data_IF_906162125240
#
_entry.id   IF_906162125240
#
_cell.length_a   1.000
_cell.length_b   1.000
_cell.length_c   1.000
_cell.angle_alpha   90.00
_cell.angle_beta   90.00
_cell.angle_gamma   90.00
#
_symmetry.space_group_name_H-M   'P 1'
#
loop_
_entity.id
_entity.type
_entity.pdbx_description
1 polymer ?
#
# COMPACT_ATOMS: atom_id res chain seq x y z
N UNK A 1 -0.87 -15.65 -18.33
CA UNK A 1 -1.52 -15.70 -19.47
C UNK A 1 -3.14 -16.10 -19.57
N UNK A 2 -4.01 -16.17 -19.94
CA UNK A 2 -5.41 -16.11 -19.69
C UNK A 2 -5.91 -17.03 -19.40
N UNK A 3 -5.00 -18.22 -20.68
CA UNK A 3 -5.06 -20.39 -20.60
C UNK A 3 -4.86 -20.34 -19.14
N UNK A 4 -4.34 -20.07 -18.35
CA UNK A 4 -3.93 -20.11 -16.81
C UNK A 4 -5.06 -19.31 -15.99
N UNK A 5 -6.00 -19.02 -16.38
CA UNK A 5 -6.64 -18.76 -15.76
C UNK A 5 -7.72 -19.55 -14.67
N UNK A 6 -7.78 -19.56 -13.34
CA UNK A 6 -8.20 -20.42 -12.46
C UNK A 6 -10.15 -19.96 -12.50
N UNK A 7 -10.62 -20.51 -12.11
CA UNK A 7 -12.51 -20.62 -12.94
C UNK A 7 -13.05 -19.30 -12.42
N UNK A 8 -12.86 -18.69 -11.60
CA UNK A 8 -13.17 -17.76 -10.91
C UNK A 8 -12.62 -16.23 -11.70
N UNK A 9 -11.18 -16.50 -11.84
CA UNK A 9 -10.91 -15.64 -12.67
C UNK A 9 -11.61 -14.97 -14.09
N UNK A 10 -11.35 -16.68 -14.93
CA UNK A 10 -12.16 -16.86 -16.42
C UNK A 10 -13.84 -15.98 -15.73
N UNK A 11 -14.52 -16.48 -14.93
CA UNK A 11 -15.76 -15.94 -15.16
C UNK A 11 -16.06 -14.59 -14.39
N UNK A 12 -15.18 -13.95 -13.53
CA UNK A 12 -15.01 -12.63 -13.29
C UNK A 12 -14.48 -12.14 -14.61
N UNK A 13 -13.67 -12.39 -15.60
CA UNK A 13 -13.20 -11.66 -16.97
C UNK A 13 -14.43 -11.90 -18.09
N UNK A 14 -14.94 -12.68 -18.61
CA UNK A 14 -16.28 -12.93 -19.00
C UNK A 14 -17.35 -11.22 -18.46
N UNK A 15 -17.89 -12.07 -17.42
CA UNK A 15 -18.65 -10.64 -16.45
C UNK A 15 -18.61 -9.92 -16.49
N UNK A 16 -16.95 -9.10 -16.83
CA UNK A 16 -16.99 -7.80 -16.78
C UNK A 16 -16.40 -7.22 -18.46
N UNK A 17 -16.40 -7.92 -19.27
CA UNK A 17 -16.66 -7.82 -20.65
C UNK A 17 -17.83 -7.79 -21.39
N UNK A 18 -18.43 -8.37 -20.66
CA UNK A 18 -19.57 -8.75 -21.05
C UNK A 18 -20.73 -7.44 -20.19
N UNK A 19 -20.18 -7.38 -19.50
CA UNK A 19 -21.02 -5.43 -19.07
C UNK A 19 -20.05 -4.56 -19.48
N UNK A 20 -19.39 -4.54 -20.68
CA UNK A 20 -18.85 -3.66 -21.74
C UNK A 20 -17.35 -3.16 -21.15
N UNK A 21 -17.16 -3.65 -19.99
CA UNK A 21 -15.52 -3.57 -19.60
C UNK A 21 -14.44 -3.66 -20.98
N UNK A 22 -13.65 -3.01 -21.54
CA UNK A 22 -12.52 -2.96 -22.04
C UNK A 22 -11.50 -4.35 -22.32
N UNK A 23 -11.24 -5.06 -23.39
CA UNK A 23 -10.69 -5.90 -23.14
C UNK A 23 -8.56 -4.76 -22.56
N UNK A 24 -8.27 -5.04 -21.30
CA UNK A 24 -6.90 -4.95 -21.18
C UNK A 24 -5.37 -5.72 -20.84
N UNK A 25 -4.81 -6.03 -22.13
CA UNK A 25 -3.55 -7.11 -22.14
C UNK A 25 -2.65 -6.75 -21.61
N UNK A 26 -2.64 -5.64 -20.68
CA UNK A 26 -1.32 -4.92 -20.58
C UNK A 26 -1.65 -3.93 -18.92
N UNK A 27 -1.63 -4.45 -18.06
CA UNK A 27 -2.65 -3.15 -17.13
C UNK A 27 -1.27 -2.54 -16.79
N UNK A 28 0.18 -2.92 -17.08
CA UNK A 28 1.35 -1.65 -17.19
C UNK A 28 1.44 -0.57 -18.15
N UNK A 29 0.58 -0.56 -18.84
CA UNK A 29 0.42 0.57 -19.94
C UNK A 29 0.09 1.71 -19.41
N UNK A 30 0.77 2.73 -19.48
CA UNK A 30 0.28 3.79 -19.59
C UNK A 30 -1.63 4.56 -19.43
N UNK A 31 -1.53 3.73 -20.82
CA UNK A 31 -3.38 4.05 -21.27
C UNK A 31 -4.29 2.82 -20.37
N UNK A 32 -3.64 1.77 -19.96
CA UNK A 32 -4.53 0.79 -19.87
C UNK A 32 -5.49 1.21 -19.10
N UNK A 33 -7.10 0.51 -18.84
CA UNK A 33 -8.38 0.54 -18.48
C UNK A 33 -9.23 -0.23 -18.89
N UNK A 34 -9.85 -1.22 -18.04
CA UNK A 34 -10.51 -2.41 -18.15
C UNK A 34 -10.30 -3.74 -17.72
N UNK A 35 -10.18 -4.62 -18.24
CA UNK A 35 -10.46 -5.70 -17.40
C UNK A 35 -9.09 -7.10 -18.49
N UNK A 36 -8.27 -7.58 -17.16
CA UNK A 36 -7.34 -8.20 -18.05
C UNK A 36 -5.90 -8.90 -17.29
N UNK A 37 -5.08 -9.65 -17.62
CA UNK A 37 -4.30 -9.92 -16.78
C UNK A 37 -3.29 -9.06 -16.04
N UNK A 38 -3.57 -9.68 -14.45
CA UNK A 38 -2.76 -8.57 -13.55
C UNK A 38 -1.19 -9.35 -13.84
N UNK A 39 -0.38 -8.28 -13.91
CA UNK A 39 1.53 -8.41 -13.85
C UNK A 39 1.84 -8.73 -12.73
N UNK A 40 2.98 -9.77 -12.22
CA UNK A 40 3.23 -9.85 -11.16
C UNK A 40 4.51 -9.96 -10.87
N UNK A 41 5.77 -9.77 -10.32
CA UNK A 41 7.08 -10.01 -10.35
C UNK A 41 7.74 -11.47 -9.64
N UNK A 42 7.16 -12.13 -10.17
CA UNK A 42 7.78 -13.92 -10.00
C UNK A 42 7.10 -14.53 -11.04
N UNK A 43 8.46 -14.75 -11.79
CA UNK A 43 8.69 -15.71 -13.20
C UNK A 43 8.67 -16.84 -13.09
N UNK A 44 8.05 -17.98 -13.48
CA UNK A 44 7.85 -19.71 -13.00
C UNK A 44 7.11 -19.61 -11.47
N UNK A 45 6.52 -18.83 -11.04
CA UNK A 45 6.10 -18.82 -10.00
C UNK A 45 6.82 -18.43 -8.60
N UNK A 46 8.39 -18.20 -9.17
CA UNK A 46 9.38 -17.73 -8.06
C UNK A 46 9.84 -16.19 -8.19
N UNK A 47 9.51 -15.99 -6.66
CA UNK A 47 9.04 -14.32 -6.04
C UNK A 47 10.43 -13.77 -6.48
N UNK A 48 10.35 -12.36 -7.06
CA UNK A 48 11.63 -11.75 -7.70
C UNK A 48 11.55 -10.42 -6.74
N UNK A 49 12.25 -10.64 -5.47
CA UNK A 49 12.74 -9.24 -4.84
C UNK A 49 13.43 -8.35 -4.73
N UNK A 50 13.23 -6.85 -4.75
CA UNK A 50 14.32 -5.95 -4.58
C UNK A 50 15.78 -6.46 -4.03
N UNK A 51 15.68 -7.54 -3.20
CA UNK A 51 16.83 -8.36 -2.23
C UNK A 51 17.48 -9.11 -3.53
N UNK A 52 16.71 -9.99 -4.31
CA UNK A 52 17.50 -10.81 -4.91
C UNK A 52 17.70 -9.95 -6.07
N UNK A 53 16.90 -9.33 -6.93
CA UNK A 53 17.84 -8.29 -7.86
C UNK A 53 18.60 -7.33 -7.87
N UNK A 54 18.40 -6.52 -6.62
CA UNK A 54 19.68 -5.39 -6.52
C UNK A 54 20.80 -5.68 -5.69
N UNK A 55 20.48 -6.31 -4.62
CA UNK A 55 21.57 -6.17 -3.59
C UNK A 55 22.36 -7.86 -3.27
N UNK A 56 21.72 -8.78 -3.67
CA UNK A 56 22.50 -10.09 -3.54
C UNK A 56 23.53 -10.25 -4.86
N UNK A 57 23.45 -9.71 -5.61
CA UNK A 57 24.42 -9.68 -7.13
C UNK A 57 25.09 -8.69 -6.82
N UNK A 58 25.12 -8.05 -5.95
CA UNK A 58 25.74 -6.62 -5.55
C UNK A 58 26.85 -6.72 -3.77
N UNK A 59 26.87 -8.27 -3.31
CA UNK A 59 26.92 -8.18 -2.15
C UNK A 59 28.93 -8.83 -1.66
N UNK A 60 29.50 -9.04 -3.15
CA UNK A 60 30.78 -8.83 -3.14
C UNK A 60 31.55 -7.87 -3.39
N UNK A 61 31.05 -6.90 -3.11
CA UNK A 61 31.88 -5.00 -3.59
C UNK A 61 32.31 -4.82 -2.13
N UNK A 62 33.34 -4.58 -2.39
CA UNK A 62 34.36 -4.08 -0.88
C UNK A 62 33.70 -3.03 -0.36
N UNK A 63 32.76 -2.02 -1.23
CA UNK A 63 32.31 -0.88 -0.49
C UNK A 63 31.08 -0.76 -0.50
N UNK A 64 30.34 -2.08 -0.08
CA UNK A 64 29.11 -2.09 0.43
C UNK A 64 28.76 -2.68 1.43
N UNK A 65 28.44 -2.81 2.25
CA UNK A 65 27.77 -3.67 3.64
C UNK A 65 26.54 -3.43 3.89
N UNK A 66 26.12 -4.79 4.40
CA UNK A 66 24.87 -4.85 4.56
C UNK A 66 24.95 -5.55 6.17
N UNK A 67 24.09 -4.91 6.56
CA UNK A 67 23.76 -5.57 8.41
C UNK A 67 22.46 -5.90 8.38
N UNK A 68 21.95 -7.09 8.65
CA UNK A 68 20.85 -7.14 9.49
C UNK A 68 20.83 -7.54 11.07
N UNK A 69 19.65 -7.22 11.47
CA UNK A 69 19.57 -6.90 12.94
C UNK A 69 19.96 -5.83 14.07
N UNK A 70 20.31 -4.55 12.77
CA UNK A 70 20.24 -3.24 13.19
C UNK A 70 19.58 -2.40 13.23
N UNK A 71 18.49 -2.45 14.28
CA UNK A 71 17.30 -1.28 14.28
C UNK A 71 18.21 0.24 14.21
N UNK A 72 17.94 0.88 13.31
CA UNK A 72 17.57 2.64 13.07
C UNK A 72 16.78 2.87 14.35
N UNK A 73 17.00 4.12 15.53
CA UNK A 73 16.61 4.47 16.62
C UNK A 73 16.29 5.81 15.95
N UNK A 74 17.04 6.80 15.50
CA UNK A 74 17.44 8.28 15.29
C UNK A 74 18.88 8.67 14.35
N UNK A 75 18.36 9.26 13.67
CA UNK A 75 19.50 10.31 12.90
C UNK A 75 19.76 11.37 13.58
N UNK A 76 21.45 11.00 13.34
CA UNK A 76 22.14 11.88 14.59
C UNK A 76 22.43 13.17 13.58
N UNK A 77 22.13 14.67 14.52
CA UNK A 77 22.46 15.65 13.61
C UNK A 77 23.73 16.22 14.77
N UNK A 78 24.23 17.39 13.44
CA UNK A 78 25.52 18.85 14.45
C UNK A 78 24.42 20.03 13.73
N UNK A 79 23.77 20.64 14.24
CA UNK A 79 23.16 21.48 13.75
C UNK A 79 21.87 21.29 12.87
N UNK A 80 22.30 22.25 11.73
CA UNK A 80 20.85 21.02 10.66
C UNK A 80 21.81 20.38 9.55
N UNK A 81 23.15 19.33 10.05
CA UNK A 81 23.33 18.35 9.11
C UNK A 81 23.82 17.25 10.09
N UNK A 82 22.61 16.35 9.16
CA UNK A 82 22.91 14.87 9.46
C UNK A 82 24.44 14.39 9.46
N UNK A 83 24.39 13.56 10.46
CA UNK A 83 26.26 13.18 10.65
C UNK A 83 26.29 11.98 10.87
N UNK A 84 24.78 10.55 11.41
CA UNK A 84 25.09 9.84 11.59
C UNK A 84 24.14 9.24 11.86
N UNK A 85 23.62 7.85 11.91
CA UNK A 85 22.27 7.05 12.39
C UNK A 85 22.90 6.65 14.05
N UNK A 86 21.97 6.08 15.03
CA UNK A 86 22.05 5.75 16.17
C UNK A 86 21.21 4.38 16.21
N UNK A 87 21.63 3.77 16.23
CA UNK A 87 21.20 2.07 15.84
C UNK A 87 21.46 1.49 16.48
N UNK A 88 20.64 0.03 17.29
CA UNK A 88 20.84 -0.99 18.12
C UNK A 88 20.96 -2.27 17.95
N UNK A 89 21.71 -2.96 18.09
CA UNK A 89 22.52 -4.35 17.27
C UNK A 89 22.57 -4.97 18.43
N UNK A 90 22.12 -6.17 18.83
CA UNK A 90 22.08 -7.22 20.04
C UNK A 90 22.28 -6.16 21.53
N UNK A 91 21.56 -5.78 21.87
CA UNK A 91 21.45 -4.63 22.68
C UNK A 91 22.26 -3.80 23.17
N UNK A 92 23.36 -3.42 22.13
CA UNK A 92 24.01 -2.51 22.52
C UNK A 92 23.57 -1.03 21.35
N UNK A 93 23.66 0.17 22.22
CA UNK A 93 24.01 1.17 21.35
C UNK A 93 25.11 1.73 20.64
N UNK A 94 24.94 2.50 19.41
CA UNK A 94 26.06 3.02 18.73
C UNK A 94 25.82 3.70 17.66
N UNK A 95 26.95 4.72 17.10
CA UNK A 95 26.39 5.47 16.11
C UNK A 95 27.71 5.12 15.09
N UNK A 96 26.47 4.98 14.01
CA UNK A 96 27.41 4.37 12.63
C UNK A 96 27.26 6.30 11.91
N UNK A 97 27.93 6.75 11.83
CA UNK A 97 28.84 8.12 11.16
C UNK A 97 28.13 7.76 9.60
N UNK A 98 28.32 8.73 9.14
CA UNK A 98 28.02 9.32 7.59
C UNK A 98 27.91 10.51 6.67
N UNK A 99 28.41 10.79 5.67
CA UNK A 99 28.32 12.21 5.00
C UNK A 99 26.87 12.63 4.27
N UNK A 100 26.40 11.17 4.29
CA UNK A 100 24.91 11.26 3.28
C UNK A 100 24.07 10.62 4.27
N UNK A 101 23.15 10.37 4.75
CA UNK A 101 22.40 9.86 5.55
C UNK A 101 20.73 9.15 4.07
N UNK A 102 20.28 8.46 3.97
CA UNK A 102 18.98 8.36 3.06
C UNK A 102 18.71 7.32 4.26
N UNK A 103 17.17 7.78 4.42
CA UNK A 103 15.80 6.91 4.73
C UNK A 103 15.38 6.40 3.60
N UNK A 104 15.10 4.89 3.60
CA UNK A 104 14.33 3.98 3.15
C UNK A 104 13.49 2.94 3.84
N UNK A 105 13.44 3.69 4.83
CA UNK A 105 12.47 2.60 5.80
C UNK A 105 10.78 3.02 5.54
N UNK A 106 10.57 3.37 4.58
CA UNK A 106 8.76 3.43 4.63
C UNK A 106 7.85 4.19 4.41
N UNK A 107 6.62 4.09 4.36
CA UNK A 107 5.67 5.22 4.34
C UNK A 107 5.06 5.20 6.19
N UNK A 108 5.38 3.86 6.79
CA UNK A 108 5.08 4.10 8.35
C UNK A 108 6.89 3.93 9.05
N UNK A 109 7.67 3.81 8.80
CA UNK A 109 8.75 3.78 9.51
C UNK A 109 9.74 5.38 9.39
N UNK A 110 9.72 5.60 8.50
CA UNK A 110 10.55 6.69 7.88
C UNK A 110 9.92 7.90 8.61
N UNK A 111 8.74 8.73 8.80
CA UNK A 111 8.05 9.57 9.17
C UNK A 111 8.50 9.36 10.46
N UNK A 112 8.25 8.37 11.04
CA UNK A 112 8.62 7.68 12.98
C UNK A 112 9.92 8.16 13.23
N UNK A 113 11.27 7.48 12.29
CA UNK A 113 12.46 7.81 12.28
C UNK A 113 12.59 9.61 12.49
N UNK A 114 11.97 9.93 11.44
CA UNK A 114 12.12 11.86 11.69
C UNK A 114 12.13 12.25 13.07
N UNK A 115 10.60 12.01 12.89
CA UNK A 115 9.48 12.31 14.48
C UNK A 115 10.86 11.96 15.64
N UNK A 116 11.27 10.92 15.94
CA UNK A 116 12.31 10.56 16.92
C UNK A 116 13.84 10.96 16.86
N UNK A 117 13.97 11.46 15.55
CA UNK A 117 14.92 12.77 15.31
C UNK A 117 14.92 13.81 15.54
N UNK A 118 13.96 14.18 16.23
CA UNK A 118 13.27 15.87 16.43
C UNK A 118 13.20 16.59 15.33
N UNK A 119 12.88 15.74 14.53
CA UNK A 119 12.36 16.85 12.91
C UNK A 119 11.08 16.03 12.99
N UNK A 120 9.87 16.84 12.53
CA UNK A 120 8.19 17.15 12.53
C UNK A 120 7.55 18.28 13.01
N UNK A 121 6.84 18.54 13.95
CA UNK A 121 5.43 19.32 14.37
C UNK A 121 6.44 19.27 15.45
N UNK A 122 6.73 20.80 15.50
CA UNK A 122 7.48 21.06 16.72
C UNK A 122 6.47 20.60 18.49
N UNK A 123 5.44 21.71 18.43
CA UNK A 123 4.24 21.36 19.69
C UNK A 123 4.70 19.87 20.25
N UNK A 124 4.29 18.92 19.07
CA UNK A 124 4.15 16.92 19.37
C UNK A 124 5.49 16.46 19.51
N UNK A 125 6.77 16.93 19.32
CA UNK A 125 7.83 16.56 19.38
C UNK A 125 8.30 17.23 21.15
N UNK A 126 7.75 18.30 21.63
CA UNK A 126 7.92 19.20 22.68
C UNK A 126 7.09 18.54 23.87
N UNK A 127 5.98 17.76 23.66
CA UNK A 127 4.85 17.29 24.24
C UNK A 127 5.46 16.07 24.25
N UNK A 128 6.33 15.16 23.79
CA UNK A 128 7.15 13.57 23.84
C UNK A 128 8.92 14.22 24.96
N UNK A 129 8.88 15.59 24.75
CA UNK A 129 10.35 15.70 25.45
C UNK A 129 11.43 15.74 24.65
N UNK A 130 11.03 15.55 23.20
CA UNK A 130 12.07 14.84 22.14
C UNK A 130 12.50 16.65 21.47
N UNK A 131 13.79 16.58 21.86
CA UNK A 131 14.48 18.00 21.42
C UNK A 131 14.58 18.36 19.44
N UNK A 132 13.92 19.21 19.52
CA UNK A 132 13.42 19.78 18.06
C UNK A 132 14.72 20.05 17.40
N UNK A 133 14.77 19.92 16.13
CA UNK A 133 16.00 19.93 15.25
C UNK A 133 15.66 20.78 14.11
N UNK A 134 14.26 20.26 13.50
CA UNK A 134 13.68 20.88 12.53
C UNK A 134 11.68 21.02 12.38
N UNK A 135 11.03 22.21 12.78
CA UNK A 135 10.24 22.46 12.85
C UNK A 135 9.73 21.85 11.07
N UNK A 136 8.83 21.03 11.07
CA UNK A 136 8.76 20.23 9.63
C UNK A 136 6.93 19.68 10.11
N UNK A 137 5.90 20.20 9.80
CA UNK A 137 4.45 19.93 10.23
C UNK A 137 4.05 19.08 9.53
N UNK A 138 4.94 18.75 8.27
CA UNK A 138 4.13 17.70 6.88
C UNK A 138 4.73 16.20 7.51
N UNK A 139 5.54 16.28 8.75
CA UNK A 139 5.92 14.87 8.85
C UNK A 139 5.20 13.96 9.47
N UNK A 140 5.05 12.92 8.95
CA UNK A 140 3.66 11.89 9.37
C UNK A 140 2.01 12.49 8.95
N UNK A 141 2.14 13.11 8.12
CA UNK A 141 0.68 13.46 7.71
C UNK A 141 0.72 13.27 6.67
N UNK A 142 -0.48 13.50 6.07
CA UNK A 142 -1.00 12.87 4.47
C UNK A 142 -0.77 11.35 4.18
N UNK A 143 -0.92 10.50 5.37
CA UNK A 143 -1.08 9.16 5.23
C UNK A 143 -1.59 8.83 4.20
N UNK A 144 -1.58 8.10 2.88
CA UNK A 144 -2.12 7.58 1.61
C UNK A 144 -2.04 6.19 2.20
N UNK A 145 -3.39 5.49 1.68
CA UNK A 145 -3.46 4.04 1.72
C UNK A 145 -4.56 3.89 -0.05
N UNK A 146 -4.40 2.50 0.08
CA UNK A 146 -5.70 2.03 -1.18
C UNK A 146 -6.59 1.32 0.30
N UNK A 147 -7.39 2.00 0.44
CA UNK A 147 -8.19 1.30 1.24
C UNK A 147 -9.44 0.11 0.42
N UNK A 148 -9.66 -0.85 1.36
CA UNK A 148 -9.69 -2.39 0.06
C UNK A 148 -11.18 -2.91 1.47
N UNK A 149 -11.82 -3.64 0.10
CA UNK A 149 -12.92 -4.26 1.15
C UNK A 149 -13.10 -5.59 0.36
N UNK A 150 -13.93 -6.53 0.98
CA UNK A 150 -13.86 -8.51 0.03
C UNK A 150 -15.63 -8.49 -0.29
N UNK A 151 -16.15 -8.73 -1.33
CA UNK A 151 -17.11 -9.40 -1.26
C UNK A 151 -16.99 -10.89 -1.46
N UNK A 152 -17.19 -11.95 -0.18
CA UNK A 152 -16.87 -13.38 -0.04
C UNK A 152 -17.79 -14.05 -0.34
N UNK A 153 -17.15 -15.17 -1.26
CA UNK A 153 -17.89 -16.23 -1.22
C UNK A 153 -17.84 -17.75 -1.08
N UNK A 154 -18.89 -18.45 -0.94
CA UNK A 154 -18.85 -19.90 -0.79
C UNK A 154 -18.79 -20.71 -2.05
N UNK A 155 -17.41 -21.15 -2.54
CA UNK A 155 -17.56 -22.16 -3.12
C UNK A 155 -18.35 -23.38 -3.06
N UNK A 156 -18.92 -23.39 -4.34
CA UNK A 156 -19.28 -24.86 -4.41
C UNK A 156 -18.35 -26.06 -4.41
N UNK A 157 -18.80 -27.40 -3.74
CA UNK A 157 -18.46 -28.74 -3.80
C UNK A 157 -17.68 -28.82 -5.45
N UNK A 158 -15.99 -28.85 -4.99
CA UNK A 158 -15.45 -29.77 -6.43
C UNK A 158 -15.06 -28.51 -6.95
N UNK A 159 -15.48 -27.00 -7.35
CA UNK A 159 -14.89 -25.89 -7.31
C UNK A 159 -13.04 -25.92 -7.32
N UNK A 160 -12.38 -26.09 -8.08
CA UNK A 160 -10.61 -25.44 -8.03
C UNK A 160 -10.64 -24.45 -7.61
N UNK A 161 -9.80 -24.30 -6.36
CA UNK A 161 -9.32 -23.12 -5.60
C UNK A 161 -7.73 -22.90 -5.80
N UNK A 162 -7.18 -21.65 -6.40
CA UNK A 162 -5.80 -21.61 -6.25
C UNK A 162 -5.08 -22.43 -5.22
N UNK A 163 -4.12 -23.02 -4.79
CA UNK A 163 -3.72 -23.49 -3.94
C UNK A 163 -2.07 -23.43 -3.90
N UNK A 164 -1.57 -23.69 -4.94
CA UNK A 164 0.26 -23.27 -5.49
C UNK A 164 -0.09 -22.36 -6.67
N UNK A 165 -0.89 -22.03 -7.28
CA UNK A 165 -1.45 -20.69 -8.52
C UNK A 165 -1.16 -19.60 -7.90
N UNK A 166 -1.05 -18.73 -8.69
CA UNK A 166 -1.46 -17.25 -8.51
C UNK A 166 -2.29 -16.72 -8.01
N UNK A 167 -3.10 -16.69 -7.14
CA UNK A 167 -4.38 -16.11 -6.57
C UNK A 167 -5.25 -15.12 -7.57
N UNK A 168 -4.55 -13.79 -7.62
CA UNK A 168 -4.37 -13.04 -8.57
C UNK A 168 -3.98 -13.19 -9.57
N UNK A 169 -4.97 -13.32 -10.86
CA UNK A 169 -4.36 -13.47 -12.72
C UNK A 169 -5.14 -12.93 -13.21
N UNK A 170 -6.33 -11.84 -12.71
CA UNK A 170 -7.13 -10.91 -13.81
C UNK A 170 -7.37 -9.71 -12.59
N UNK A 171 -7.76 -8.42 -12.91
CA UNK A 171 -8.61 -7.62 -12.51
C UNK A 171 -9.47 -6.38 -13.55
N UNK A 172 -9.73 -5.87 -13.30
CA UNK A 172 -10.84 -4.71 -13.41
C UNK A 172 -10.51 -3.14 -13.74
N UNK A 173 -9.42 -3.03 -13.94
CA UNK A 173 -9.27 -0.96 -13.74
C UNK A 173 -10.67 -0.18 -14.45
N UNK A 174 -11.21 0.60 -13.44
CA UNK A 174 -12.10 1.27 -14.10
C UNK A 174 -12.18 3.02 -13.58
N UNK A 175 -13.09 3.66 -14.50
CA UNK A 175 -13.07 5.58 -13.62
C UNK A 175 -14.29 5.06 -13.10
N UNK A 176 -14.68 5.88 -11.86
CA UNK A 176 -16.06 5.79 -11.10
C UNK A 176 -17.10 6.51 -11.41
N UNK A 177 -18.47 6.60 -11.34
CA UNK A 177 -19.39 7.17 -12.10
C UNK A 177 -19.03 9.21 -11.54
N UNK A 178 -18.64 9.79 -12.52
CA UNK A 178 -18.44 11.27 -12.03
C UNK A 178 -17.26 11.70 -11.59
N UNK A 179 -16.33 10.64 -11.15
CA UNK A 179 -14.89 10.46 -11.12
C UNK A 179 -14.06 11.28 -12.12
N UNK A 180 -13.64 12.64 -11.83
CA UNK A 180 -12.48 13.32 -13.08
C UNK A 180 -11.21 12.63 -13.06
N UNK A 181 -10.70 11.57 -12.28
CA UNK A 181 -9.68 11.07 -12.02
C UNK A 181 -9.63 9.12 -13.08
N UNK A 182 -9.20 9.06 -13.83
CA UNK A 182 -9.04 7.74 -14.74
C UNK A 182 -8.40 6.94 -13.77
N UNK A 183 -9.11 5.91 -13.64
CA UNK A 183 -8.95 4.56 -12.96
C UNK A 183 -8.59 4.65 -11.40
N UNK A 184 -9.68 5.71 -11.06
CA UNK A 184 -9.28 5.62 -9.30
C UNK A 184 -9.76 4.56 -8.96
N UNK A 185 -10.58 3.04 -9.73
CA UNK A 185 -10.86 1.85 -8.93
C UNK A 185 -10.50 1.09 -9.42
N UNK A 186 -10.26 -0.53 -8.92
CA UNK A 186 -9.31 -1.86 -9.00
C UNK A 186 -10.26 -2.53 -8.97
N UNK A 187 -10.68 -3.48 -8.76
CA UNK A 187 -11.20 -4.90 -8.55
C UNK A 187 -10.62 -6.28 -9.15
N UNK A 188 -10.18 -6.62 -8.24
CA UNK A 188 -9.73 -8.73 -8.91
C UNK A 188 -10.56 -9.78 -7.69
N UNK A 189 -10.77 -10.88 -8.66
CA UNK A 189 -11.15 -12.16 -7.73
C UNK A 189 -10.16 -12.49 -7.73
N UNK A 190 -10.21 -13.58 -6.61
CA UNK A 190 -9.21 -14.48 -5.52
C UNK A 190 -9.94 -15.69 -5.57
N UNK A 191 -9.15 -16.28 -5.21
CA UNK A 191 -9.30 -17.72 -4.35
C UNK A 191 -8.29 -17.80 -2.82
N UNK A 192 -9.11 -18.21 -1.85
CA UNK A 192 -8.06 -17.83 -0.51
C UNK A 192 -8.90 -19.03 -0.11
N UNK A 193 -7.28 -20.14 0.92
CA UNK A 193 -7.91 -21.08 1.39
C UNK A 193 -7.33 -20.86 2.85
N UNK A 194 -8.32 -21.35 4.20
CA UNK A 194 -8.25 -21.27 5.66
C UNK A 194 -6.89 -22.16 6.13
N UNK A 195 -6.11 -21.13 6.30
CA UNK A 195 -5.02 -21.92 7.29
C UNK A 195 -3.71 -22.30 6.36
N UNK A 196 -3.26 -21.84 5.64
CA UNK A 196 -1.46 -22.11 5.22
C UNK A 196 -0.95 -21.38 3.69
N UNK A 197 -1.76 -20.45 3.27
CA UNK A 197 -1.50 -19.18 2.30
C UNK A 197 -2.08 -18.15 2.84
N UNK A 198 -1.57 -16.98 2.98
CA UNK A 198 -2.09 -16.02 3.87
C UNK A 198 -3.43 -16.06 2.79
N UNK A 199 -3.99 -15.18 3.67
CA UNK A 199 -4.56 -13.74 3.41
C UNK A 199 -4.10 -12.58 3.71
N UNK A 200 -3.08 -11.83 3.32
CA UNK A 200 -2.35 -10.93 3.44
C UNK A 200 -3.07 -9.52 3.79
N UNK A 201 -4.37 -9.97 4.27
CA UNK A 201 -5.38 -8.84 4.13
C UNK A 201 -6.24 -8.92 5.56
N UNK A 202 -6.94 -9.80 5.70
CA UNK A 202 -7.24 -10.00 7.53
C UNK A 202 -6.70 -10.76 8.17
N UNK A 203 -5.52 -11.15 8.21
CA UNK A 203 -5.18 -12.17 8.90
C UNK A 203 -5.69 -13.61 9.23
N UNK A 204 -5.52 -14.28 10.51
CA UNK A 204 -5.74 -15.68 10.92
C UNK A 204 -7.17 -16.14 11.33
N UNK A 205 -8.06 -16.39 11.08
CA UNK A 205 -9.03 -17.16 11.90
C UNK A 205 -9.11 -18.70 11.44
N UNK A 206 -9.15 -19.34 12.53
CA UNK A 206 -8.94 -20.88 12.08
C UNK A 206 -10.73 -21.60 12.03
N UNK A 207 -11.41 -20.49 11.64
CA UNK A 207 -13.11 -20.99 11.76
C UNK A 207 -13.65 -20.66 9.92
N UNK A 208 -13.04 -19.84 9.33
CA UNK A 208 -13.28 -20.04 7.51
C UNK A 208 -12.49 -20.39 6.88
N UNK A 209 -13.56 -21.52 6.59
CA UNK A 209 -13.67 -22.42 5.21
C UNK A 209 -12.71 -21.77 4.22
N UNK A 210 -12.11 -22.66 2.93
CA UNK A 210 -11.53 -22.41 1.86
C UNK A 210 -12.78 -21.56 1.25
N UNK A 211 -12.63 -20.47 0.01
CA UNK A 211 -13.31 -19.36 -0.15
C UNK A 211 -13.10 -18.66 -1.64
N UNK A 212 -13.81 -17.86 -2.14
CA UNK A 212 -13.62 -17.21 -3.23
C UNK A 212 -13.67 -15.58 -2.76
N UNK A 213 -13.51 -14.54 -3.27
CA UNK A 213 -13.78 -13.03 -3.51
C UNK A 213 -13.67 -12.04 -4.29
N UNK A 214 -14.04 -11.30 -4.29
CA UNK A 214 -14.04 -10.08 -5.57
C UNK A 214 -13.66 -8.62 -4.46
N UNK A 215 -12.50 -8.71 -4.68
CA UNK A 215 -11.66 -7.92 -3.87
C UNK A 215 -12.33 -6.15 -4.27
N UNK A 216 -12.44 -5.29 -3.71
CA UNK A 216 -13.25 -3.73 -4.38
C UNK A 216 -11.50 -2.52 -3.71
N UNK A 217 -11.37 -2.20 -4.71
CA UNK A 217 -9.98 -1.20 -3.86
C UNK A 217 -10.43 0.33 -4.55
N UNK A 218 -10.05 0.95 -3.49
CA UNK A 218 -10.12 2.58 -3.94
C UNK A 218 -8.41 3.08 -4.29
N UNK A 219 -8.62 3.32 -5.14
CA UNK A 219 -7.00 3.67 -5.88
C UNK A 219 -6.63 4.83 -5.50
N UNK A 220 -7.63 5.68 -5.67
CA UNK A 220 -7.13 6.85 -5.31
C UNK A 220 -8.34 7.70 -4.58
N UNK A 221 -8.02 7.23 -3.08
CA UNK A 221 -8.72 8.29 -1.77
C UNK A 221 -8.40 9.28 -1.67
N UNK A 222 -9.61 10.39 -1.70
CA UNK A 222 -9.76 11.61 -1.02
C UNK A 222 -8.98 11.54 0.25
N UNK A 223 -9.51 10.98 0.94
CA UNK A 223 -9.29 10.73 2.39
C UNK A 223 -7.70 10.93 2.68
N UNK A 224 -6.80 11.15 4.14
CA UNK A 224 -5.50 11.40 4.35
C UNK A 224 -5.68 11.18 5.89
N UNK A 225 -4.70 10.13 6.00
CA UNK A 225 -5.00 9.98 7.45
C UNK A 225 -3.58 11.11 8.15
N UNK A 226 -2.97 10.34 9.44
CA UNK A 226 -1.77 11.11 10.15
C UNK A 226 -1.42 9.79 10.61
N UNK A 227 0.20 9.71 10.67
CA UNK A 227 0.96 9.06 11.86
C UNK A 227 1.14 9.95 12.99
N UNK A 228 1.35 9.93 13.87
CA UNK A 228 2.01 10.30 15.37
C UNK A 228 2.67 9.20 16.28
N UNK A 229 3.84 10.03 16.79
CA UNK A 229 4.50 8.99 18.10
C UNK A 229 3.69 8.70 19.35
N UNK A 230 3.59 7.65 20.00
CA UNK A 230 3.03 7.62 21.06
C UNK A 230 3.83 7.89 22.27
N UNK A 231 5.19 7.65 22.10
CA UNK A 231 6.41 7.73 22.62
C UNK A 231 7.26 8.19 22.11
N UNK A 232 8.84 8.51 23.09
CA UNK A 232 10.18 8.61 22.63
C UNK A 232 10.56 7.31 22.55
N UNK A 233 9.92 6.28 22.62
CA UNK A 233 10.89 5.04 22.61
C UNK A 233 10.64 4.30 21.16
N UNK A 234 11.89 4.38 20.23
CA UNK A 234 11.69 4.01 18.79
C UNK A 234 11.30 2.50 18.84
N UNK A 235 10.95 1.58 20.17
CA UNK A 235 10.46 0.62 19.82
C UNK A 235 8.70 0.23 20.01
N UNK A 236 8.47 1.38 20.39
CA UNK A 236 7.11 1.74 20.51
C UNK A 236 6.49 2.04 19.10
N UNK A 237 5.23 1.70 18.69
CA UNK A 237 4.68 1.63 17.38
C UNK A 237 3.66 2.71 17.64
N UNK A 238 3.84 3.42 16.17
CA UNK A 238 3.34 5.30 16.14
C UNK A 238 1.80 4.90 16.33
N UNK A 239 1.21 5.53 16.53
CA UNK A 239 -0.53 5.20 16.43
C UNK A 239 -0.53 6.04 14.76
N UNK A 240 -1.65 5.09 14.20
CA UNK A 240 -1.92 4.93 12.36
C UNK A 240 -3.25 5.52 13.09
N UNK A 241 -3.68 6.60 12.30
CA UNK A 241 -5.12 6.86 11.55
C UNK A 241 -5.23 7.03 10.42
N UNK A 242 -5.81 6.44 9.48
CA UNK A 242 -6.22 6.02 8.23
C UNK A 242 -7.11 6.88 7.68
N UNK A 243 -7.98 7.48 8.33
CA UNK A 243 -9.66 7.80 8.21
C UNK A 243 -9.76 7.57 6.76
N UNK A 244 -9.83 6.43 6.61
CA UNK A 244 -10.81 5.53 5.59
C UNK A 244 -11.95 6.00 5.16
N UNK A 245 -12.71 6.13 4.18
CA UNK A 245 -13.85 6.17 3.70
C UNK A 245 -14.48 7.94 4.56
N UNK A 246 -13.73 8.58 5.16
CA UNK A 246 -14.47 9.75 5.95
C UNK A 246 -14.81 10.95 5.04
N UNK A 247 -14.29 10.70 3.70
CA UNK A 247 -15.67 11.79 3.15
C UNK A 247 -16.41 11.13 2.30
N UNK A 248 -17.58 11.43 1.64
CA UNK A 248 -19.11 10.97 1.15
C UNK A 248 -18.23 10.45 -0.26
N UNK A 249 -17.36 11.46 -0.70
CA UNK A 249 -17.07 10.55 -2.52
C UNK A 249 -15.92 9.53 -1.84
N UNK A 250 -15.16 8.66 -1.14
CA UNK A 250 -14.62 7.73 -0.65
C UNK A 250 -15.77 6.23 -0.76
N UNK A 251 -16.87 7.21 -0.18
CA UNK A 251 -17.88 6.23 0.20
C UNK A 251 -19.08 5.36 -0.74
N UNK A 252 -19.12 6.77 -1.71
CA UNK A 252 -20.09 6.71 -3.11
C UNK A 252 -19.35 5.87 -3.84
N UNK A 253 -18.00 6.10 -4.63
CA UNK A 253 -17.14 5.28 -5.11
C UNK A 253 -16.93 3.34 -4.32
N UNK A 254 -17.01 3.50 -3.60
CA UNK A 254 -16.74 2.18 -2.97
C UNK A 254 -18.24 1.52 -3.03
N UNK A 255 -19.36 2.29 -2.03
CA UNK A 255 -20.59 1.41 -2.87
C UNK A 255 -21.04 1.25 -4.41
N UNK A 256 -20.43 1.71 -5.22
CA UNK A 256 -20.27 1.58 -6.45
C UNK A 256 -19.84 0.12 -7.03
N UNK A 257 -18.12 0.00 -6.83
CA UNK A 257 -18.04 -0.95 -6.22
C UNK A 257 -18.31 -2.59 -6.13
N UNK A 258 -18.66 -2.40 -5.01
CA UNK A 258 -20.13 -2.90 -4.65
C UNK A 258 -21.32 -3.80 -5.37
N UNK A 259 -21.64 -2.96 -5.78
CA UNK A 259 -23.00 -2.65 -6.32
C UNK A 259 -22.32 -3.38 -7.89
N UNK A 260 -21.05 -3.02 -8.40
CA UNK A 260 -20.88 -3.58 -9.88
C UNK A 260 -20.27 -4.91 -9.91
N UNK A 261 -19.98 -5.23 -8.36
CA UNK A 261 -19.21 -6.91 -8.12
C UNK A 261 -20.12 -7.45 -7.64
N UNK A 262 -21.20 -7.08 -7.43
CA UNK A 262 -22.74 -8.28 -6.61
C UNK A 262 -23.94 -8.27 -8.35
N UNK A 263 -23.63 -7.13 -9.23
CA UNK A 263 -24.25 -7.46 -10.54
C UNK A 263 -23.16 -8.70 -11.25
N UNK A 264 -21.66 -8.35 -11.29
CA UNK A 264 -20.90 -9.94 -12.18
C UNK A 264 -21.36 -10.87 -11.25
N UNK A 265 -21.62 -11.10 -10.04
CA UNK A 265 -21.80 -12.38 -9.53
C UNK A 265 -23.22 -13.19 -10.17
N UNK A 266 -24.14 -12.10 -10.71
CA UNK A 266 -25.46 -12.60 -11.51
C UNK A 266 -24.97 -13.13 -12.41
N UNK A 267 -23.85 -13.08 -13.20
CA UNK A 267 -23.17 -13.63 -15.16
C UNK A 267 -23.82 -14.95 -14.75
N UNK A 268 -23.87 -16.25 -15.83
CA UNK A 268 -24.15 -17.46 -15.66
C UNK A 268 -22.74 -18.04 -15.70
N UNK A 269 -21.63 -17.69 -15.85
CA UNK A 269 -19.92 -17.75 -15.62
C UNK A 269 -20.22 -18.43 -14.31
N UNK A 270 -20.77 -17.68 -13.17
CA UNK A 270 -20.66 -17.90 -11.63
C UNK A 270 -21.34 -18.72 -11.42
N UNK A 271 -22.79 -19.16 -11.89
CA UNK A 271 -23.05 -19.94 -11.44
C UNK A 271 -22.77 -21.62 -10.96
N UNK A 272 -21.80 -22.37 -11.77
CA UNK A 272 -21.36 -23.47 -11.59
C UNK A 272 -20.17 -23.40 -10.25
N UNK A 273 -19.54 -21.73 -10.17
CA UNK A 273 -18.55 -21.56 -8.97
C UNK A 273 -19.24 -21.35 -7.62
N UNK A 274 -20.70 -20.87 -7.55
CA UNK A 274 -20.82 -19.61 -6.18
C UNK A 274 -21.86 -20.94 -5.47
N UNK A 275 -21.84 -21.39 -4.55
CA UNK A 275 -22.60 -21.97 -3.45
C UNK A 275 -24.12 -20.73 -2.90
N UNK A 276 -22.86 -19.58 -2.44
CA UNK A 276 -23.79 -18.22 -2.02
C UNK A 276 -22.61 -17.47 -1.72
N UNK A 277 -23.41 -16.45 -1.45
CA UNK A 277 -22.68 -14.95 -0.86
C UNK A 277 -22.54 -14.77 0.73
N UNK A 278 -21.20 -14.81 0.95
CA UNK A 278 -20.71 -14.77 2.50
C UNK A 278 -21.34 -13.21 3.20
N UNK A 279 -20.56 -12.03 2.40
CA UNK A 279 -20.23 -10.66 2.84
C UNK A 279 -20.24 -10.07 1.69
N UNK A 280 -20.65 -8.91 1.38
CA UNK A 280 -21.70 -8.44 2.54
C UNK A 280 -22.84 -9.08 2.05
N UNK A 281 -24.15 -9.15 3.75
CA UNK A 281 -25.60 -9.68 3.32
C UNK A 281 -26.27 -9.01 2.91
N UNK A 282 -27.68 -9.40 2.42
CA UNK A 282 -28.78 -8.36 1.99
C UNK A 282 -29.15 -7.44 3.00
N UNK A 283 -29.15 -7.59 4.57
CA UNK A 283 -29.38 -6.35 4.78
C UNK A 283 -28.27 -5.59 4.87
N UNK A 284 -26.83 -5.64 4.75
CA UNK A 284 -25.86 -4.77 4.50
C UNK A 284 -26.06 -3.81 3.59
N UNK A 285 -26.41 -4.32 2.34
CA UNK A 285 -26.47 -3.99 0.98
C UNK A 285 -27.75 -3.21 0.95
N UNK A 286 -28.97 -2.94 1.64
CA UNK A 286 -30.49 -2.65 1.69
C UNK A 286 -30.86 -1.35 1.59
N UNK A 287 -29.79 -0.56 2.06
CA UNK A 287 -29.81 0.43 1.96
C UNK A 287 -27.81 1.41 1.98
N UNK A 288 -27.93 2.33 1.55
CA UNK A 288 -26.55 3.23 1.20
C UNK A 288 -26.00 3.56 3.02
N UNK A 289 -27.03 3.95 3.77
CA UNK A 289 -26.30 3.92 5.34
C UNK A 289 -26.35 2.51 5.83
N UNK A 290 -26.71 1.24 5.46
CA UNK A 290 -26.32 0.44 5.91
C UNK A 290 -25.46 -0.12 5.28
N UNK A 291 -24.73 0.21 4.04
CA UNK A 291 -23.59 0.07 3.26
C UNK A 291 -22.46 0.37 4.13
N UNK A 292 -22.98 2.31 4.30
CA UNK A 292 -21.88 2.43 4.54
C UNK A 292 -21.37 2.31 6.09
N UNK A 293 -22.03 1.80 7.22
CA UNK A 293 -21.71 1.29 8.35
C UNK A 293 -21.01 0.32 8.09
N UNK A 294 -21.73 -0.69 6.94
CA UNK A 294 -20.70 -2.02 6.85
C UNK A 294 -19.45 -1.76 5.94
N UNK A 295 -19.20 -1.00 5.50
CA UNK A 295 -18.19 -0.45 5.07
C UNK A 295 -16.94 -0.11 5.86
N UNK A 296 -17.16 0.89 6.99
CA UNK A 296 -16.87 1.34 7.86
C UNK A 296 -15.90 -0.25 9.24
N UNK A 297 -16.86 -1.02 8.89
CA UNK A 297 -16.58 -2.07 9.74
C UNK A 297 -15.61 -3.27 9.19
N UNK A 298 -15.76 -3.18 7.99
CA UNK A 298 -14.79 -4.19 7.04
C UNK A 298 -13.78 -3.51 6.44
N UNK A 299 -13.22 -2.67 6.23
CA UNK A 299 -12.60 -2.10 5.44
C UNK A 299 -10.90 -2.37 5.90
N UNK A 300 -10.31 -2.85 5.12
CA UNK A 300 -8.81 -3.31 5.38
C UNK A 300 -7.95 -2.23 4.16
N UNK A 301 -6.52 -2.64 4.61
CA UNK A 301 -5.49 -1.54 4.16
C UNK A 301 -5.17 -2.91 3.26
N UNK A 302 -4.66 -2.26 1.69
CA UNK A 302 -3.83 -2.41 0.64
C UNK A 302 -2.11 -3.14 0.93
N UNK A 303 -2.14 -2.20 2.26
CA UNK A 303 -0.54 -2.51 2.74
C UNK A 303 0.52 -1.82 1.62
N UNK A 304 -0.43 -0.62 0.91
CA UNK A 304 0.16 0.59 -0.07
C UNK A 304 0.66 1.92 0.67
N UNK A 305 0.93 2.06 2.07
CA UNK A 305 0.84 3.15 2.86
C UNK A 305 2.21 3.53 1.89
N UNK A 306 2.02 5.28 1.77
CA UNK A 306 2.59 6.07 1.22
C UNK A 306 2.42 7.74 1.62
N UNK A 307 3.24 8.84 1.48
CA UNK A 307 2.83 9.80 1.40
C UNK A 307 3.26 11.13 2.61
N UNK A 308 3.69 9.96 3.58
CA UNK A 308 3.71 10.86 5.22
C UNK A 308 4.91 11.53 5.34
N UNK A 309 5.38 11.91 4.54
CA UNK A 309 7.06 12.78 4.05
C UNK A 309 7.04 13.09 2.64
N UNK A 310 6.01 14.10 2.32
CA UNK A 310 5.39 13.79 1.03
C UNK A 310 6.59 14.27 -0.22
N UNK A 311 6.88 14.77 -1.10
CA UNK A 311 7.43 15.99 -1.66
C UNK A 311 6.68 16.91 -2.24
N UNK A 312 6.59 17.99 -2.00
CA UNK A 312 5.90 18.89 -3.04
C UNK A 312 7.26 20.63 -3.11
N UNK A 313 6.34 21.62 -3.60
CA UNK A 313 7.37 22.61 -4.17
C UNK A 313 7.74 23.43 -2.83
N UNK A 314 8.55 24.65 -3.19
CA UNK A 314 8.92 25.05 -2.03
C UNK A 314 7.66 25.86 -1.08
N UNK A 315 6.46 26.60 -2.25
CA UNK A 315 4.98 26.86 -2.14
C UNK A 315 4.59 26.12 -0.70
N UNK A 316 4.91 24.75 -0.66
CA UNK A 316 3.74 23.84 0.06
C UNK A 316 4.60 23.82 1.19
N UNK A 317 4.27 24.36 2.30
CA UNK A 317 4.76 24.29 3.84
C UNK A 317 4.61 22.93 4.54
N UNK A 318 3.81 21.90 4.11
CA UNK A 318 3.17 20.71 4.58
C UNK A 318 4.65 19.57 3.90
N UNK A 319 5.05 20.37 2.33
CA UNK A 319 6.13 19.50 2.15
C UNK A 319 7.34 19.04 2.90
N UNK A 320 7.55 17.95 3.42
CA UNK A 320 9.14 17.44 3.75
C UNK A 320 10.00 17.30 3.35
N UNK A 321 10.03 16.71 1.46
CA UNK A 321 10.88 16.76 0.81
C UNK A 321 10.54 17.66 -0.32
N UNK A 322 11.79 18.05 -1.30
CA UNK A 322 12.38 18.96 -2.47
C UNK A 322 12.06 17.97 -3.54
N UNK A 323 11.91 18.28 -4.49
CA UNK A 323 12.18 17.09 -6.07
C UNK A 323 13.24 16.43 -6.20
N UNK A 324 14.10 16.57 -5.48
CA UNK A 324 15.51 15.72 -5.55
C UNK A 324 15.84 15.06 -4.24
N UNK A 325 14.57 14.28 -3.35
CA UNK A 325 14.31 13.69 -2.14
C UNK A 325 15.32 14.48 -1.10
N UNK A 326 15.60 15.82 -1.09
CA UNK A 326 16.07 16.34 0.12
C UNK A 326 15.33 16.73 1.31
N UNK A 327 15.55 16.48 2.41
CA UNK A 327 14.35 16.91 3.49
C UNK A 327 15.22 18.52 4.02
N UNK A 328 13.90 19.26 3.56
CA UNK A 328 14.16 20.43 3.27
C UNK A 328 14.49 21.44 5.08
N UNK A 329 15.16 21.77 4.58
CA UNK A 329 15.90 22.74 5.66
C UNK A 329 17.29 22.30 6.54
N UNK A 330 17.35 20.45 6.19
CA UNK A 330 18.67 20.01 6.46
C UNK A 330 19.32 19.96 5.50
N UNK A 331 21.10 19.37 5.93
CA UNK A 331 22.13 19.03 5.23
C UNK A 331 22.34 17.69 5.23
N UNK A 332 22.70 17.06 4.16
CA UNK A 332 23.34 15.63 3.85
C UNK A 332 21.74 14.52 4.59
N UNK A 333 20.91 14.55 4.70
CA UNK A 333 19.71 13.81 4.90
C UNK A 333 18.87 13.74 3.66
N UNK A 334 18.17 12.60 3.39
CA UNK A 334 17.38 11.72 1.96
C UNK A 334 16.27 11.30 2.55
N UNK A 335 14.89 11.45 1.72
CA UNK A 335 14.14 10.11 2.09
C UNK A 335 13.66 9.23 0.38
N UNK A 336 14.08 8.28 0.25
CA UNK A 336 14.04 7.43 -0.37
C UNK A 336 13.01 5.98 -0.72
N UNK A 337 11.88 6.54 -0.57
CA UNK A 337 10.76 5.41 -0.51
C UNK A 337 9.21 6.09 -0.60
N UNK A 338 8.15 5.45 -0.06
CA UNK A 338 7.06 5.46 -0.94
C UNK A 338 6.29 6.91 0.35
N UNK A 339 6.93 7.13 1.21
CA UNK A 339 6.20 8.41 2.37
C UNK A 339 6.83 9.57 1.51
N UNK A 340 7.60 9.75 0.06
CA UNK A 340 7.82 10.75 -0.24
C UNK A 340 6.59 10.86 -1.54
N UNK A 341 5.96 10.11 -1.61
CA UNK A 341 4.34 10.39 -2.87
C UNK A 341 3.46 11.47 -2.31
N UNK A 342 3.37 12.43 -3.21
CA UNK A 342 2.84 13.52 -2.63
C UNK A 342 1.19 13.27 -2.55
N UNK A 343 0.82 12.03 -3.51
CA UNK A 343 -0.48 11.39 -3.41
C UNK A 343 -0.34 9.88 -3.60
N UNK A 344 -1.05 8.88 -3.09
CA UNK A 344 -0.92 7.61 -3.78
C UNK A 344 -1.18 7.18 -5.16
N UNK A 345 -0.36 6.45 -5.85
CA UNK A 345 -0.38 6.27 -7.15
C UNK A 345 -1.30 5.21 -7.45
N UNK A 346 -2.60 5.18 -8.51
CA UNK A 346 -3.34 4.49 -8.76
C UNK A 346 -2.79 3.02 -9.26
N UNK A 347 -1.98 2.24 -8.96
CA UNK A 347 -1.30 1.15 -8.65
C UNK A 347 -1.03 0.61 -7.46
N UNK A 348 -0.31 -0.61 -7.69
CA UNK A 348 0.61 -1.18 -6.52
C UNK A 348 1.69 -0.15 -6.78
N UNK A 349 2.01 -0.46 -5.52
CA UNK A 349 3.05 0.99 -4.87
C UNK A 349 4.68 0.02 -5.09
N UNK A 350 4.69 -1.34 -5.22
CA UNK A 350 5.97 -1.82 -5.36
C UNK A 350 7.15 -0.95 -6.17
N UNK A 351 6.63 -0.88 -7.41
CA UNK A 351 7.34 -0.51 -9.16
C UNK A 351 7.71 0.77 -8.60
N UNK A 352 6.53 1.88 -8.38
CA UNK A 352 6.76 3.16 -8.24
C UNK A 352 8.06 3.49 -7.13
N UNK A 353 7.83 2.72 -5.76
CA UNK A 353 9.00 2.47 -4.65
C UNK A 353 10.59 2.41 -5.50
N UNK A 354 10.29 1.48 -6.39
CA UNK A 354 11.84 1.10 -7.27
C UNK A 354 12.06 2.15 -8.43
N UNK A 355 11.34 2.74 -8.86
CA UNK A 355 11.33 3.79 -9.84
C UNK A 355 12.43 5.13 -9.11
N UNK A 356 11.35 5.76 -7.97
CA UNK A 356 12.13 6.75 -6.80
C UNK A 356 13.38 6.59 -6.82
N UNK A 357 13.33 5.14 -6.05
CA UNK A 357 15.12 4.38 -5.76
C UNK A 357 16.06 4.97 -7.06
N UNK A 358 15.71 4.74 -8.67
CA UNK A 358 16.28 3.94 -9.16
C UNK A 358 16.57 6.14 -9.98
N UNK A 359 15.44 6.41 -9.30
CA UNK A 359 15.82 8.11 -10.23
C UNK A 359 16.43 8.61 -8.82
N UNK A 360 16.34 8.34 -7.72
CA UNK A 360 17.15 9.04 -6.47
C UNK A 360 18.64 8.90 -6.23
N UNK A 361 18.97 7.75 -7.14
CA UNK A 361 20.78 6.77 -7.07
C UNK A 361 20.79 7.70 -8.28
N UNK A 362 20.15 8.22 -8.99
CA UNK A 362 21.04 9.13 -10.40
C UNK A 362 21.61 10.32 -9.87
N UNK A 363 21.05 11.16 -8.79
CA UNK A 363 21.44 12.37 -8.41
C UNK A 363 22.33 12.32 -7.41
N UNK A 364 22.55 10.81 -6.24
CA UNK A 364 23.40 11.04 -5.51
C UNK A 364 24.80 10.07 -5.86
N UNK A 365 25.70 10.79 -6.27
CA UNK A 365 26.88 10.29 -7.09
C UNK A 365 28.36 11.05 -6.22
#
# INVERSE_FOLDING_TARGET
PREEFMPVNEAFHQATVEAGSPEDPDMNNPDSTGTGPVPMNNPGGIRMSASLAYLNPSRYRLNLTIKANVQARRVVFDGDQAVGVEVESGGETFTVEGSEIILCAGGIATPQLLLLSGVGPEAHLSALGIPVVKDSPGVGQNLRDHPLITVELEPRDGVKLATIEPRIQSGLRYTAEGSDTRNDMQLFPSSFTGLRAGDPLQGRSPDRPQGMRITCILKLADSSGELTLTSADPNEPPHLDFRYFETEWDRRRMREALHLSLKFLEHPSFGPLIERRLTPTDEDVASDDALDTWLRQNVATTQHTSGTCKMGPESDPMAVVDQYCRVRGLQNLRVVDLSVCPNVVRANTNATAIVIAERAAGWIS
#
